data_IF_594496322835
#
_entry.id   IF_594496322835
#
_cell.length_a   1.000
_cell.length_b   1.000
_cell.length_c   1.000
_cell.angle_alpha   90.00
_cell.angle_beta   90.00
_cell.angle_gamma   90.00
#
_symmetry.space_group_name_H-M   'P 1'
#
loop_
_entity.id
_entity.type
_entity.pdbx_description
1 polymer ?
#
# COMPACT_ATOMS: atom_id res chain seq x y z
N UNK A 1 9.02 -2.31 9.08
CA UNK A 1 7.66 -2.82 9.17
C UNK A 1 7.77 -4.45 8.32
N UNK A 2 6.85 -5.68 8.06
CA UNK A 2 7.54 -6.30 7.15
C UNK A 2 6.07 -6.25 6.39
N UNK A 3 6.31 -7.03 5.14
CA UNK A 3 5.20 -6.90 4.18
C UNK A 3 3.84 -7.74 4.54
N UNK A 4 4.17 -8.51 5.54
CA UNK A 4 2.96 -9.36 6.05
C UNK A 4 2.46 -8.28 7.08
N UNK A 5 3.11 -7.35 7.71
CA UNK A 5 2.10 -6.39 8.69
C UNK A 5 1.31 -5.39 8.02
N UNK A 6 1.66 -5.16 6.57
CA UNK A 6 1.23 -3.90 5.86
C UNK A 6 -0.29 -4.79 5.04
N UNK A 7 0.26 -6.68 5.04
CA UNK A 7 -1.02 -7.08 4.19
C UNK A 7 -2.10 -7.17 5.61
N UNK A 8 -2.19 -7.44 6.69
CA UNK A 8 -2.74 -7.30 7.54
C UNK A 8 -3.43 -6.29 7.50
N UNK A 9 -2.62 -5.21 7.70
CA UNK A 9 -3.27 -3.54 8.30
C UNK A 9 -4.75 -3.26 6.68
N UNK A 10 -4.67 -3.79 5.55
CA UNK A 10 -4.90 -3.60 4.58
C UNK A 10 -6.06 -4.63 4.42
N UNK A 11 -5.88 -5.83 4.98
CA UNK A 11 -7.13 -6.76 5.02
C UNK A 11 -8.09 -6.17 6.16
N UNK A 12 -7.43 -5.40 7.51
CA UNK A 12 -8.22 -4.80 8.58
C UNK A 12 -9.17 -3.53 7.72
N UNK A 13 -8.45 -3.03 7.01
CA UNK A 13 -8.95 -1.74 6.34
C UNK A 13 -10.20 -2.46 5.72
N UNK A 14 -9.66 -3.15 4.78
CA UNK A 14 -11.05 -3.66 3.78
C UNK A 14 -12.41 -4.21 4.27
N UNK A 15 -12.26 -5.25 5.76
CA UNK A 15 -13.25 -5.33 6.30
C UNK A 15 -13.85 -4.75 6.96
N UNK A 16 -13.04 -3.61 7.42
CA UNK A 16 -13.76 -2.82 8.36
C UNK A 16 -15.26 -2.12 7.75
N UNK A 17 -15.53 -1.86 8.62
CA UNK A 17 -17.28 -1.22 8.10
C UNK A 17 -17.35 0.73 7.99
N UNK A 18 -16.07 0.56 7.67
CA UNK A 18 -15.32 2.53 7.28
C UNK A 18 -16.53 2.40 6.15
N UNK A 19 -16.81 3.80 5.96
CA UNK A 19 -17.04 4.35 4.46
C UNK A 19 -15.94 4.26 3.49
N UNK A 20 -16.52 4.30 2.20
CA UNK A 20 -15.06 4.51 1.05
C UNK A 20 -14.31 5.65 1.39
N UNK A 21 -14.88 6.55 1.43
CA UNK A 21 -14.04 7.98 1.66
C UNK A 21 -12.75 7.76 3.02
N UNK A 22 -13.43 7.19 4.05
CA UNK A 22 -12.69 6.83 5.36
C UNK A 22 -11.63 5.69 4.84
N UNK A 23 -11.73 4.58 4.38
CA UNK A 23 -11.24 3.35 3.45
C UNK A 23 -9.89 4.02 2.45
N UNK A 24 -10.28 5.10 1.82
CA UNK A 24 -9.47 5.39 0.45
C UNK A 24 -8.59 6.41 1.74
N UNK A 25 -9.06 6.85 2.47
CA UNK A 25 -7.85 8.01 3.31
C UNK A 25 -6.77 6.89 4.35
N UNK A 26 -7.81 5.95 4.99
CA UNK A 26 -6.47 4.80 5.38
C UNK A 26 -5.75 4.07 4.71
N UNK A 27 -5.77 4.10 3.35
CA UNK A 27 -5.09 3.38 2.40
C UNK A 27 -4.32 4.78 1.98
N UNK A 28 -4.50 5.80 1.65
CA UNK A 28 -3.38 6.96 1.63
C UNK A 28 -2.35 6.42 2.40
N UNK A 29 -3.03 6.69 3.96
CA UNK A 29 -2.00 6.55 5.30
C UNK A 29 -0.77 5.11 4.94
N UNK A 30 -1.38 3.91 4.67
CA UNK A 30 -0.91 2.83 4.70
C UNK A 30 0.10 2.62 3.37
N UNK A 31 -0.25 3.59 2.22
CA UNK A 31 0.70 3.92 0.89
C UNK A 31 1.91 4.91 1.53
N UNK A 32 1.70 5.62 2.23
CA UNK A 32 2.81 6.81 2.81
C UNK A 32 3.79 6.45 4.15
N UNK A 33 3.41 5.12 4.43
CA UNK A 33 4.03 4.60 5.34
C UNK A 33 4.75 3.55 4.34
N UNK A 34 4.39 2.80 3.47
CA UNK A 34 5.49 2.31 2.70
C UNK A 34 5.95 2.44 1.96
N UNK A 35 5.78 3.99 1.20
CA UNK A 35 6.93 4.26 0.62
C UNK A 35 8.16 5.07 1.70
N UNK A 36 7.40 5.28 2.81
CA UNK A 36 8.57 5.58 4.24
C UNK A 36 9.80 4.30 4.29
N UNK A 37 8.99 3.09 4.69
CA UNK A 37 9.24 2.06 5.08
C UNK A 37 10.51 1.52 4.29
N UNK A 38 10.17 1.23 3.16
CA UNK A 38 10.21 0.57 1.47
C UNK A 38 11.03 1.22 0.85
N UNK A 39 11.24 2.49 0.93
CA UNK A 39 11.94 3.45 0.32
C UNK A 39 11.35 3.75 -1.52
N UNK A 40 10.03 3.64 -1.15
CA UNK A 40 9.64 3.44 -2.29
C UNK A 40 9.87 4.72 -3.35
N UNK A 41 10.79 4.79 -4.66
CA UNK A 41 10.68 5.98 -5.20
C UNK A 41 9.66 6.47 -5.75
N UNK A 42 9.67 7.93 -5.70
CA UNK A 42 8.34 8.52 -6.39
C UNK A 42 8.01 8.79 -8.02
N UNK A 43 9.19 8.32 -8.64
CA UNK A 43 9.23 8.06 -9.78
C UNK A 43 9.15 6.70 -9.88
N UNK A 44 8.63 6.09 -11.03
CA UNK A 44 8.73 4.62 -11.59
C UNK A 44 10.17 4.57 -11.34
N UNK A 45 11.06 3.76 -11.22
CA UNK A 45 12.34 2.89 -11.13
C UNK A 45 11.76 1.57 -11.76
N UNK A 46 12.27 1.52 -13.03
CA UNK A 46 12.31 -0.25 -13.61
C UNK A 46 13.55 -1.10 -12.55
N UNK A 47 14.49 -0.46 -12.26
CA UNK A 47 15.55 -1.45 -11.53
C UNK A 47 15.17 -1.72 -9.85
N UNK A 48 14.63 -0.68 -9.72
CA UNK A 48 14.52 -0.84 -7.73
C UNK A 48 13.05 -1.81 -7.84
N UNK A 49 12.17 -1.79 -8.99
CA UNK A 49 11.07 -2.33 -9.32
C UNK A 49 11.12 -3.90 -9.02
N UNK A 50 12.21 -4.19 -10.08
CA UNK A 50 12.69 -6.15 -10.09
C UNK A 50 13.23 -6.68 -8.72
N UNK A 51 14.19 -5.48 -8.20
CA UNK A 51 14.49 -6.06 -6.52
C UNK A 51 13.47 -5.90 -5.55
N UNK A 52 12.62 -5.19 -5.78
CA UNK A 52 11.04 -4.89 -4.59
C UNK A 52 9.76 -5.18 -5.28
N UNK A 53 10.01 -5.90 -6.12
CA UNK A 53 8.61 -6.66 -6.77
C UNK A 53 7.06 -7.21 -5.83
N UNK A 54 7.85 -7.69 -4.64
CA UNK A 54 6.83 -8.24 -3.71
C UNK A 54 5.70 -6.99 -3.04
N UNK A 55 7.19 -5.69 -2.79
CA UNK A 55 6.62 -4.18 -2.32
C UNK A 55 5.92 -3.84 -3.41
N UNK A 56 6.13 -3.69 -4.26
CA UNK A 56 5.28 -2.79 -5.48
C UNK A 56 3.96 -3.51 -5.86
N UNK A 57 3.95 -5.15 -5.62
CA UNK A 57 2.67 -5.58 -6.11
C UNK A 57 1.68 -5.03 -5.16
N UNK A 58 2.36 -5.25 -3.75
CA UNK A 58 1.48 -4.76 -2.70
C UNK A 58 0.87 -3.53 -2.63
N UNK A 59 1.91 -2.38 -3.13
CA UNK A 59 1.69 -0.89 -3.10
C UNK A 59 0.51 -0.74 -3.79
N UNK A 60 0.86 -1.13 -5.55
CA UNK A 60 -0.21 -1.43 -6.30
C UNK A 60 -1.68 -2.05 -5.99
N UNK A 61 -1.79 -3.08 -5.20
CA UNK A 61 -2.53 -3.66 -4.80
C UNK A 61 -3.53 -2.66 -3.67
N UNK A 62 -2.99 -1.70 -3.19
CA UNK A 62 -3.27 -1.13 -2.07
C UNK A 62 -4.22 0.23 -2.67
N UNK A 63 -3.28 0.79 -3.92
CA UNK A 63 -3.59 1.98 -4.85
C UNK A 63 -4.70 1.70 -5.43
N UNK A 64 -5.20 0.07 -5.81
CA UNK A 64 -6.53 0.21 -6.82
C UNK A 64 -7.42 0.06 -5.52
N UNK A 65 -7.27 -0.27 -4.43
CA UNK A 65 -8.59 -0.61 -3.49
C UNK A 65 -8.68 0.75 -2.83
N UNK A 66 -7.97 1.80 -3.50
CA UNK A 66 -8.02 3.27 -3.12
C UNK A 66 -9.55 4.33 -3.67
N UNK A 67 -9.28 3.69 -5.31
CA UNK A 67 -10.33 4.24 -6.69
C UNK A 67 -11.60 3.01 -6.46
N UNK A 68 -11.69 2.49 -5.62
CA UNK A 68 -12.57 1.55 -5.65
C UNK A 68 -13.91 2.12 -4.58
#
# INVERSE_FOLDING_TARGET
MSLAIINEKYESILCSPLSSGEKSREYGQLMTLMEREFKIPALRDPEWEKENMAVIAMYRKISMSRDL
#
